data_IF_665353056381
#
_entry.id   IF_665353056381
#
_cell.length_a   1.000
_cell.length_b   1.000
_cell.length_c   1.000
_cell.angle_alpha   90.00
_cell.angle_beta   90.00
_cell.angle_gamma   90.00
#
_symmetry.space_group_name_H-M   'P 1'
#
loop_
_entity.id
_entity.type
_entity.pdbx_description
1 polymer ?
#
# COMPACT_ATOMS: atom_id res chain seq x y z
N UNK A 1 -31.60 -32.69 4.41
CA UNK A 1 -32.06 -32.90 6.21
C UNK A 1 -32.52 -30.94 6.27
N UNK A 2 -33.17 -30.28 5.52
CA UNK A 2 -34.13 -30.27 6.42
C UNK A 2 -33.78 -29.18 7.87
N UNK A 3 -33.98 -28.09 7.85
CA UNK A 3 -34.95 -27.04 8.53
C UNK A 3 -34.84 -25.15 8.80
N UNK A 4 -35.44 -25.14 8.02
CA UNK A 4 -36.27 -23.28 7.84
C UNK A 4 -36.72 -23.65 9.12
N UNK A 5 -36.61 -22.16 9.65
CA UNK A 5 -37.62 -21.12 10.34
C UNK A 5 -37.73 -19.78 10.26
N UNK A 6 -38.64 -18.98 9.81
CA UNK A 6 -39.36 -18.13 9.94
C UNK A 6 -39.93 -17.38 11.06
N UNK A 7 -39.32 -16.32 11.03
CA UNK A 7 -39.73 -15.59 12.17
C UNK A 7 -40.08 -13.81 11.89
N UNK A 8 -41.11 -13.29 11.34
CA UNK A 8 -41.72 -12.70 11.17
C UNK A 8 -42.65 -11.70 12.71
N UNK A 9 -42.37 -10.50 12.82
CA UNK A 9 -42.97 -9.66 13.83
C UNK A 9 -43.27 -8.02 13.84
N UNK A 10 -43.86 -7.57 12.99
CA UNK A 10 -44.55 -6.65 12.37
C UNK A 10 -45.18 -6.28 13.76
N UNK A 11 -44.73 -4.84 14.34
CA UNK A 11 -45.76 -4.01 15.03
C UNK A 11 -45.74 -2.54 14.63
N UNK A 12 -46.75 -1.82 14.02
CA UNK A 12 -47.17 -0.46 14.17
C UNK A 12 -47.75 -0.10 15.59
N UNK A 13 -47.55 0.99 15.87
CA UNK A 13 -48.67 1.76 16.82
C UNK A 13 -47.74 3.36 16.65
N UNK A 14 -49.44 3.63 15.95
CA UNK A 14 -50.01 4.57 15.86
C UNK A 14 -49.97 5.85 17.12
N UNK A 15 -49.49 6.74 17.25
CA UNK A 15 -50.78 7.98 18.36
C UNK A 15 -50.45 8.78 17.95
N UNK A 16 -51.84 9.91 17.35
CA UNK A 16 -51.78 11.22 17.42
C UNK A 16 -52.00 12.12 18.42
N UNK A 17 -51.22 13.07 18.81
CA UNK A 17 -51.99 13.75 20.19
C UNK A 17 -51.65 15.21 19.82
N UNK A 18 -52.40 15.62 20.07
CA UNK A 18 -52.66 17.25 19.47
C UNK A 18 -52.25 17.96 20.60
N UNK A 19 -51.84 18.82 20.32
CA UNK A 19 -51.37 21.04 20.87
C UNK A 19 -50.38 21.18 21.55
N UNK A 20 -49.62 22.25 21.58
CA UNK A 20 -49.33 22.97 22.64
C UNK A 20 -48.03 23.99 21.80
N UNK A 21 -48.72 25.54 21.68
CA UNK A 21 -47.44 26.32 21.12
C UNK A 21 -46.54 26.43 22.36
N UNK A 22 -45.24 26.81 22.38
CA UNK A 22 -44.42 27.21 23.23
C UNK A 22 -43.11 26.27 23.06
N UNK A 23 -42.14 27.34 22.95
CA UNK A 23 -40.69 27.10 22.88
C UNK A 23 -39.77 27.03 21.46
N UNK A 24 -39.87 28.23 20.58
CA UNK A 24 -38.99 28.87 20.06
C UNK A 24 -37.23 29.07 20.75
N UNK A 25 -37.39 28.65 21.29
CA UNK A 25 -35.75 29.13 22.29
C UNK A 25 -34.74 28.15 22.34
N UNK A 26 -35.19 27.25 22.58
CA UNK A 26 -34.51 25.82 22.83
C UNK A 26 -33.92 25.30 21.90
N UNK A 27 -34.47 25.56 20.34
CA UNK A 27 -33.80 25.03 19.10
C UNK A 27 -32.40 25.90 18.89
N UNK A 28 -32.29 27.55 19.37
CA UNK A 28 -31.28 27.92 18.90
C UNK A 28 -29.86 27.48 19.47
N UNK A 29 -30.11 27.23 21.05
CA UNK A 29 -29.25 26.83 21.54
C UNK A 29 -28.60 25.37 21.40
N UNK A 30 -29.30 24.51 21.02
CA UNK A 30 -28.79 23.28 20.28
C UNK A 30 -28.05 22.73 19.40
N UNK A 31 -28.53 24.12 18.16
CA UNK A 31 -27.51 24.10 17.02
C UNK A 31 -26.23 24.84 17.25
N UNK A 32 -25.96 25.75 18.20
CA UNK A 32 -24.76 26.33 18.39
C UNK A 32 -23.90 25.20 19.08
N UNK A 33 -24.33 24.20 19.30
CA UNK A 33 -23.63 23.24 20.18
C UNK A 33 -23.18 22.55 19.32
N UNK A 34 -24.06 21.88 18.06
CA UNK A 34 -23.40 20.83 16.97
C UNK A 34 -23.01 21.95 15.76
N UNK A 35 -23.23 23.37 15.69
CA UNK A 35 -21.71 23.50 14.60
C UNK A 35 -20.27 23.87 15.78
N UNK A 36 -20.45 24.18 16.70
CA UNK A 36 -19.05 24.03 17.31
C UNK A 36 -18.08 22.71 17.32
N UNK A 37 -19.05 21.40 17.80
CA UNK A 37 -18.57 20.30 18.03
C UNK A 37 -18.03 19.89 16.31
N UNK A 38 -19.05 20.15 14.92
CA UNK A 38 -18.49 19.57 14.24
C UNK A 38 -17.50 20.21 13.54
N UNK A 39 -16.86 21.70 13.72
CA UNK A 39 -16.17 22.70 13.22
C UNK A 39 -14.48 21.89 14.05
N UNK A 40 -14.94 21.37 15.64
CA UNK A 40 -13.59 21.40 15.82
C UNK A 40 -13.19 19.59 15.54
N UNK A 41 -14.05 18.57 14.95
CA UNK A 41 -14.39 17.28 14.53
C UNK A 41 -13.11 17.89 13.07
N UNK A 42 -13.81 18.35 12.42
CA UNK A 42 -13.24 18.98 10.85
C UNK A 42 -11.74 19.54 11.20
N UNK A 43 -11.80 20.48 12.19
CA UNK A 43 -10.20 21.23 12.23
C UNK A 43 -9.04 19.83 13.52
N UNK A 44 -9.82 18.98 14.43
CA UNK A 44 -8.89 17.50 14.24
C UNK A 44 -9.02 16.66 13.29
N UNK A 45 -9.49 16.30 12.54
CA UNK A 45 -9.44 15.68 11.34
C UNK A 45 -8.55 16.46 10.29
N UNK A 46 -8.58 17.93 10.13
CA UNK A 46 -7.63 18.48 9.13
C UNK A 46 -6.22 18.61 9.71
N UNK A 47 -5.72 18.55 11.06
CA UNK A 47 -4.24 18.98 11.96
C UNK A 47 -3.95 16.75 12.10
N UNK A 48 -4.94 16.11 12.08
CA UNK A 48 -4.25 14.81 11.55
C UNK A 48 -3.51 14.23 9.83
N UNK A 49 -3.92 15.09 9.16
CA UNK A 49 -3.19 15.01 7.70
C UNK A 49 -2.52 15.67 7.51
N UNK A 50 -1.41 16.50 8.22
CA UNK A 50 -0.74 17.37 7.56
C UNK A 50 0.41 17.45 9.10
N UNK A 51 0.57 16.25 9.67
CA UNK A 51 1.86 16.59 10.81
C UNK A 51 2.99 16.30 9.60
N UNK A 52 4.03 17.18 9.59
CA UNK A 52 5.32 16.69 8.77
C UNK A 52 5.72 15.57 9.56
N UNK A 53 6.19 14.74 8.87
CA UNK A 53 7.20 13.54 9.78
C UNK A 53 8.23 13.99 10.38
N UNK A 54 8.45 14.01 11.79
CA UNK A 54 9.99 14.67 11.61
C UNK A 54 11.36 13.83 11.33
N UNK A 55 12.07 14.41 11.25
CA UNK A 55 13.32 14.19 10.27
C UNK A 55 13.75 13.10 10.95
N UNK A 56 13.54 12.47 12.24
CA UNK A 56 14.05 11.29 12.90
C UNK A 56 13.39 10.29 12.41
N UNK A 57 11.70 10.29 12.35
CA UNK A 57 10.96 9.32 11.64
C UNK A 57 11.20 8.91 10.05
N UNK A 58 11.50 10.38 9.63
CA UNK A 58 11.55 10.24 7.86
C UNK A 58 12.77 9.28 7.87
N UNK A 59 13.56 9.81 8.37
CA UNK A 59 15.22 9.08 8.23
C UNK A 59 15.03 7.30 8.69
N UNK A 60 14.23 6.91 9.42
CA UNK A 60 14.17 5.82 9.79
C UNK A 60 12.95 4.89 8.93
N UNK A 61 11.79 5.51 7.91
CA UNK A 61 11.43 4.91 7.30
C UNK A 61 12.18 4.71 5.90
N UNK A 62 13.24 5.64 5.59
CA UNK A 62 14.09 5.58 4.38
C UNK A 62 15.12 4.30 4.61
N UNK A 63 15.36 4.23 5.97
CA UNK A 63 16.59 3.15 6.03
C UNK A 63 15.62 2.01 5.99
N UNK A 64 14.34 1.69 6.83
CA UNK A 64 13.56 0.49 6.65
C UNK A 64 13.17 0.48 4.92
N UNK A 65 13.09 1.33 4.01
CA UNK A 65 13.16 0.87 2.60
C UNK A 65 14.06 0.46 2.01
N UNK A 66 15.35 1.20 2.35
CA UNK A 66 16.74 0.69 1.70
C UNK A 66 16.96 -0.76 1.91
N UNK A 67 16.47 -0.87 3.64
CA UNK A 67 16.63 -2.70 3.74
C UNK A 67 15.66 -3.46 2.97
N UNK A 68 14.83 -2.81 2.80
CA UNK A 68 13.77 -3.95 1.91
C UNK A 68 13.76 -4.50 0.47
N UNK A 69 14.61 -3.35 0.00
CA UNK A 69 15.34 -3.54 -1.64
C UNK A 69 16.60 -3.95 -1.69
N UNK A 70 17.13 -3.80 -0.65
CA UNK A 70 17.99 -4.91 -0.21
C UNK A 70 17.86 -6.37 -0.61
N UNK A 71 16.83 -6.80 0.28
CA UNK A 71 16.03 -8.00 0.50
C UNK A 71 15.55 -8.84 -1.31
N UNK A 72 15.32 -7.78 -1.60
CA UNK A 72 14.45 -8.22 -2.82
C UNK A 72 15.98 -8.23 -4.06
N UNK A 73 17.00 -7.19 -3.99
CA UNK A 73 18.24 -7.25 -4.73
C UNK A 73 18.90 -8.32 -4.49
N UNK A 74 18.84 -8.85 -3.43
CA UNK A 74 19.73 -10.09 -2.68
C UNK A 74 18.68 -11.35 -3.27
N UNK A 75 17.83 -11.44 -3.04
CA UNK A 75 16.73 -12.38 -3.54
C UNK A 75 16.83 -12.31 -5.34
N UNK A 76 16.85 -11.36 -6.05
CA UNK A 76 16.62 -11.46 -7.42
C UNK A 76 18.42 -11.51 -8.03
N UNK A 77 19.13 -11.89 -6.81
CA UNK A 77 20.41 -12.21 -7.42
C UNK A 77 20.35 -13.50 -7.17
N UNK A 78 20.27 -14.11 -6.21
CA UNK A 78 20.07 -15.54 -6.13
C UNK A 78 19.84 -16.42 -7.13
N UNK A 79 18.07 -15.90 -7.17
CA UNK A 79 17.52 -16.51 -8.53
C UNK A 79 18.08 -16.47 -9.38
N UNK A 80 18.65 -15.20 -9.69
CA UNK A 80 19.82 -15.00 -11.21
C UNK A 80 20.58 -16.26 -11.54
N UNK A 81 21.24 -16.45 -10.42
CA UNK A 81 22.60 -17.05 -10.05
C UNK A 81 22.07 -18.89 -10.30
N UNK A 82 20.58 -18.81 -9.82
CA UNK A 82 20.24 -20.36 -10.39
C UNK A 82 19.81 -20.22 -11.17
N UNK A 83 18.71 -19.75 -11.93
CA UNK A 83 18.07 -19.75 -13.29
C UNK A 83 19.44 -19.46 -14.36
N UNK A 84 20.51 -19.03 -14.45
CA UNK A 84 21.43 -18.90 -15.32
C UNK A 84 21.78 -21.02 -15.51
N UNK A 85 21.97 -21.54 -14.40
CA UNK A 85 22.53 -22.65 -14.54
C UNK A 85 21.35 -24.00 -15.32
N UNK A 86 22.07 -24.99 -15.58
CA UNK A 86 21.10 -25.88 -16.32
C UNK A 86 20.27 -26.57 -15.54
N UNK A 87 21.05 -27.20 -14.11
CA UNK A 87 20.21 -27.74 -12.95
C UNK A 87 20.12 -26.90 -11.65
N UNK A 88 18.79 -25.86 -11.81
CA UNK A 88 18.60 -24.64 -10.67
C UNK A 88 17.91 -25.59 -9.45
N UNK A 89 18.75 -24.90 -7.93
CA UNK A 89 18.15 -25.20 -7.32
C UNK A 89 16.90 -24.63 -7.13
N UNK A 90 15.70 -25.17 -7.29
CA UNK A 90 14.42 -24.76 -7.38
C UNK A 90 13.78 -24.57 -5.57
N UNK A 91 14.33 -24.78 -5.13
CA UNK A 91 13.90 -24.46 -3.32
C UNK A 91 14.50 -23.14 -3.49
N UNK A 92 15.96 -22.76 -3.58
CA UNK A 92 16.18 -21.17 -3.60
C UNK A 92 15.49 -20.61 -4.49
N UNK A 93 15.05 -20.40 -5.83
CA UNK A 93 14.20 -20.22 -6.68
C UNK A 93 12.85 -19.90 -6.00
N UNK A 94 12.11 -20.68 -5.95
CA UNK A 94 11.04 -20.45 -4.55
C UNK A 94 11.12 -19.55 -3.36
N UNK A 95 11.97 -19.68 -2.86
CA UNK A 95 12.48 -18.91 -1.58
C UNK A 95 12.82 -17.09 -2.08
N UNK A 96 13.26 -17.32 -3.11
CA UNK A 96 13.50 -15.62 -3.65
C UNK A 96 12.44 -15.01 -3.91
N UNK A 97 11.46 -16.19 -4.61
CA UNK A 97 10.20 -15.30 -5.14
C UNK A 97 9.13 -15.42 -4.55
N UNK A 98 9.50 -15.95 -2.85
CA UNK A 98 8.20 -16.18 -2.09
C UNK A 98 8.89 -14.24 -1.18
N UNK A 99 9.76 -13.86 -1.03
CA UNK A 99 10.35 -13.10 -0.50
C UNK A 99 10.05 -11.93 -1.25
N UNK A 100 10.36 -11.92 -2.41
CA UNK A 100 9.90 -10.43 -3.60
C UNK A 100 8.37 -10.43 -3.34
N UNK A 101 7.81 -11.57 -3.46
CA UNK A 101 6.17 -11.57 -3.97
C UNK A 101 5.86 -11.08 -2.53
N UNK A 102 6.08 -11.40 -0.72
CA UNK A 102 5.67 -10.59 0.25
C UNK A 102 6.17 -8.99 0.01
N UNK A 103 7.42 -9.17 -0.10
CA UNK A 103 7.67 -7.22 -0.29
C UNK A 103 6.71 -6.48 -0.95
N UNK A 104 6.59 -7.07 -2.42
CA UNK A 104 5.91 -5.95 -3.36
C UNK A 104 4.92 -5.21 -3.01
N UNK A 105 4.16 -6.22 -2.45
CA UNK A 105 2.76 -5.13 -1.92
C UNK A 105 2.96 -3.93 -1.30
N UNK A 106 4.27 -4.15 -0.25
CA UNK A 106 4.03 -2.93 0.21
C UNK A 106 5.16 -1.64 -0.11
N UNK A 107 5.82 -1.78 -0.91
CA UNK A 107 6.30 -0.99 -1.73
C UNK A 107 6.07 0.36 -2.25
N UNK A 108 4.44 0.46 -2.41
CA UNK A 108 4.04 1.61 -2.17
C UNK A 108 3.57 2.34 -1.06
N UNK A 109 4.03 2.15 0.11
CA UNK A 109 4.01 2.55 1.64
C UNK A 109 5.82 2.97 1.39
N UNK A 110 6.40 2.87 1.01
CA UNK A 110 7.48 3.30 1.56
C UNK A 110 7.59 4.63 0.81
N UNK A 111 7.41 5.31 0.39
CA UNK A 111 7.58 6.57 -0.13
C UNK A 111 6.88 7.55 0.38
N UNK A 112 6.11 7.70 1.70
CA UNK A 112 5.65 8.92 2.30
C UNK A 112 6.05 9.71 1.75
N UNK A 113 5.55 11.12 1.69
CA UNK A 113 6.24 12.80 1.60
C UNK A 113 6.67 12.62 2.98
N UNK A 114 7.77 13.73 2.70
CA UNK A 114 9.11 13.93 3.32
C UNK A 114 9.85 12.73 3.49
N UNK A 115 10.16 11.69 2.76
CA UNK A 115 11.24 10.87 2.57
C UNK A 115 12.36 10.74 1.27
N UNK A 116 11.85 11.99 0.79
CA UNK A 116 12.75 12.11 -0.02
C UNK A 116 14.29 12.56 -0.03
N UNK A 117 15.00 13.17 -1.06
CA UNK A 117 16.51 13.71 -0.77
C UNK A 117 16.65 14.93 -0.39
N UNK A 118 15.76 15.91 -0.05
CA UNK A 118 16.06 16.54 0.78
C UNK A 118 16.02 16.71 2.55
N UNK A 119 15.45 15.40 2.67
CA UNK A 119 15.69 14.58 4.01
C UNK A 119 16.98 14.45 4.58
N UNK A 120 17.70 13.36 3.67
CA UNK A 120 18.52 12.19 4.01
C UNK A 120 18.81 11.56 2.94
N UNK A 121 20.46 10.93 3.03
CA UNK A 121 20.64 10.23 2.12
C UNK A 121 20.42 9.00 1.20
N UNK A 122 19.99 9.38 0.34
CA UNK A 122 18.98 7.91 -0.79
C UNK A 122 18.86 7.99 -2.44
N UNK A 123 19.00 7.20 -2.71
CA UNK A 123 18.99 6.93 -4.22
C UNK A 123 17.48 7.12 -5.04
N UNK A 124 16.84 7.29 -3.87
CA UNK A 124 15.16 7.71 -4.33
C UNK A 124 15.50 9.36 -4.84
N UNK A 125 14.65 9.17 -6.39
CA UNK A 125 14.63 10.49 -7.01
C UNK A 125 13.53 11.62 -6.58
N UNK A 126 14.01 12.64 -6.79
CA UNK A 126 12.73 14.02 -6.28
C UNK A 126 11.02 13.38 -6.87
N UNK A 127 11.42 12.63 -8.72
CA UNK A 127 10.90 12.92 -9.50
C UNK A 127 9.42 11.47 -8.77
N UNK A 128 9.88 10.70 -7.87
CA UNK A 128 8.57 10.10 -7.39
C UNK A 128 7.51 10.76 -6.98
N UNK A 129 7.64 12.21 -5.76
CA UNK A 129 7.02 12.77 -5.53
C UNK A 129 6.72 13.92 -6.51
N UNK A 130 7.00 14.30 -7.35
CA UNK A 130 6.38 15.08 -8.26
C UNK A 130 5.46 14.16 -9.19
N UNK A 131 5.89 13.10 -9.46
CA UNK A 131 4.89 12.15 -10.38
C UNK A 131 4.31 11.02 -9.65
N UNK A 132 3.77 10.98 -8.92
CA UNK A 132 3.00 9.86 -8.09
C UNK A 132 2.46 9.12 -8.96
N UNK A 133 1.32 9.17 -9.69
CA UNK A 133 0.59 8.53 -10.90
C UNK A 133 1.20 7.84 -11.37
N UNK A 134 2.16 8.41 -12.39
CA UNK A 134 3.26 7.45 -12.43
C UNK A 134 4.40 6.19 -11.87
N UNK A 135 4.61 7.15 -11.21
CA UNK A 135 5.21 5.90 -10.14
C UNK A 135 4.43 4.91 -9.76
N UNK A 136 3.02 5.10 -9.14
CA UNK A 136 2.36 4.49 -8.95
C UNK A 136 1.86 3.37 -10.04
N UNK A 137 1.68 3.75 -11.16
CA UNK A 137 1.30 2.81 -12.51
C UNK A 137 2.69 1.76 -11.84
N UNK A 138 4.22 2.36 -12.15
CA UNK A 138 5.89 1.51 -12.24
C UNK A 138 5.36 0.31 -11.36
N UNK A 139 4.80 0.75 -9.71
CA UNK A 139 5.03 0.01 -9.04
C UNK A 139 3.53 -1.01 -8.83
N UNK A 140 2.93 -0.88 -9.70
CA UNK A 140 1.71 -1.95 -9.87
C UNK A 140 2.26 -2.89 -11.32
N UNK A 141 3.03 -2.36 -12.14
CA UNK A 141 3.96 -3.51 -13.14
C UNK A 141 4.49 -4.14 -12.44
N UNK A 142 5.81 -3.56 -11.59
CA UNK A 142 6.61 -4.54 -10.15
C UNK A 142 5.60 -5.47 -9.47
N UNK A 143 4.57 -4.90 -8.96
CA UNK A 143 3.71 -5.98 -8.05
C UNK A 143 2.73 -7.22 -8.93
N UNK A 144 2.52 -7.17 -10.16
CA UNK A 144 1.77 -8.10 -10.96
C UNK A 144 3.21 -9.17 -11.74
N UNK A 145 4.58 -8.44 -12.10
CA UNK A 145 5.66 -9.66 -12.25
C UNK A 145 6.14 -9.80 -11.06
N UNK A 146 6.06 -9.64 -9.90
CA UNK A 146 6.70 -10.17 -8.82
C UNK A 146 5.29 -11.43 -8.37
N UNK A 147 3.87 -11.47 -8.24
CA UNK A 147 2.81 -12.21 -8.22
C UNK A 147 3.10 -13.31 -9.65
N UNK A 148 3.07 -12.91 -10.66
CA UNK A 148 3.36 -13.92 -11.83
C UNK A 148 4.53 -14.90 -11.54
N UNK A 149 6.13 -13.93 -11.25
CA UNK A 149 7.16 -14.92 -11.03
C UNK A 149 6.48 -16.01 -9.66
N UNK A 150 6.14 -15.20 -8.65
CA UNK A 150 6.20 -16.04 -7.59
C UNK A 150 4.90 -17.42 -8.36
N UNK A 151 4.63 -17.33 -8.77
CA UNK A 151 3.42 -18.43 -9.23
C UNK A 151 3.78 -19.47 -10.21
N UNK A 152 5.30 -19.12 -10.89
CA UNK A 152 5.70 -19.57 -11.86
C UNK A 152 6.64 -20.65 -10.96
N UNK A 153 6.96 -19.77 -9.89
CA UNK A 153 8.22 -20.68 -9.19
C UNK A 153 7.75 -21.86 -8.68
N UNK A 154 6.18 -21.72 -8.19
CA UNK A 154 5.85 -23.32 -7.71
C UNK A 154 5.78 -24.43 -8.53
N UNK A 155 5.94 -24.29 -10.25
CA UNK A 155 5.93 -25.17 -10.97
C UNK A 155 7.44 -25.90 -11.05
N UNK A 156 7.91 -26.66 -12.12
CA UNK A 156 9.00 -27.44 -12.27
C UNK A 156 9.26 -27.14 -13.21
N UNK A 157 8.46 -26.01 -14.36
CA UNK A 157 9.10 -25.69 -15.94
C UNK A 157 9.98 -24.44 -15.35
N UNK A 158 11.50 -24.46 -15.66
CA UNK A 158 12.43 -23.69 -15.34
C UNK A 158 12.08 -22.88 -16.88
N UNK A 159 11.51 -23.32 -17.92
CA UNK A 159 11.46 -22.09 -19.04
C UNK A 159 10.55 -20.96 -18.61
N UNK A 160 9.59 -21.63 -18.18
CA UNK A 160 8.40 -20.31 -17.55
C UNK A 160 8.83 -19.66 -16.40
N UNK A 161 9.43 -20.17 -15.86
CA UNK A 161 10.64 -19.50 -14.40
C UNK A 161 10.92 -18.77 -14.83
N UNK A 162 12.41 -18.55 -16.20
CA UNK A 162 13.01 -18.00 -16.60
C UNK A 162 12.34 -16.54 -17.68
N UNK A 163 11.67 -17.02 -18.12
CA UNK A 163 10.57 -15.77 -18.86
C UNK A 163 9.95 -14.90 -17.79
N UNK A 164 9.26 -15.66 -16.79
CA UNK A 164 8.64 -14.67 -15.76
C UNK A 164 9.54 -13.58 -14.74
N UNK A 165 11.03 -14.50 -14.71
CA UNK A 165 12.08 -13.95 -13.42
C UNK A 165 12.39 -12.50 -15.19
N UNK A 166 12.81 -12.83 -16.17
CA UNK A 166 13.10 -11.67 -17.03
C UNK A 166 11.84 -10.39 -17.49
N UNK A 167 10.72 -11.01 -17.52
CA UNK A 167 9.37 -10.32 -17.03
C UNK A 167 9.71 -9.46 -15.50
N UNK A 168 9.78 -9.42 -14.41
CA UNK A 168 10.45 -9.37 -13.18
C UNK A 168 11.60 -8.01 -13.47
N UNK A 169 12.76 -8.36 -14.00
CA UNK A 169 13.62 -7.46 -14.26
C UNK A 169 13.35 -6.53 -14.95
N UNK A 170 12.53 -6.86 -16.11
CA UNK A 170 11.97 -5.52 -16.92
C UNK A 170 11.51 -4.24 -16.15
N UNK A 171 10.11 -5.33 -15.07
CA UNK A 171 9.53 -4.19 -14.29
C UNK A 171 10.62 -3.29 -13.11
N UNK A 172 11.69 -3.84 -12.80
CA UNK A 172 12.34 -3.41 -11.52
C UNK A 172 13.17 -2.21 -12.51
N UNK A 173 13.84 -2.53 -14.06
CA UNK A 173 14.89 -1.65 -14.74
C UNK A 173 13.66 -0.30 -14.94
N UNK A 174 12.12 -0.56 -15.96
CA UNK A 174 11.66 0.44 -15.85
C UNK A 174 10.66 1.50 -14.93
N UNK A 175 11.52 0.84 -13.46
CA UNK A 175 11.16 1.63 -12.57
C UNK A 175 12.64 2.61 -12.25
N UNK A 176 13.18 1.81 -11.64
CA UNK A 176 14.91 2.35 -11.99
C UNK A 176 15.57 3.40 -12.43
N UNK A 177 15.25 3.32 -13.76
CA UNK A 177 15.52 4.03 -15.22
C UNK A 177 14.92 5.82 -14.65
N UNK A 178 13.84 5.66 -14.30
CA UNK A 178 13.33 7.07 -14.04
C UNK A 178 13.20 7.52 -12.81
N UNK A 179 13.57 6.86 -11.44
CA UNK A 179 13.07 6.72 -10.03
C UNK A 179 14.12 6.51 -9.29
N UNK A 180 15.46 6.02 -10.00
CA UNK A 180 16.58 5.60 -9.10
C UNK A 180 17.87 6.18 -9.55
N UNK A 181 18.69 7.03 -8.25
CA UNK A 181 19.83 7.47 -9.06
C UNK A 181 20.78 6.68 -9.63
N UNK A 182 21.60 6.76 -10.80
CA UNK A 182 22.38 6.04 -10.97
C UNK A 182 24.03 6.17 -10.54
N UNK A 183 24.77 5.48 -9.74
CA UNK A 183 26.24 5.32 -9.23
C UNK A 183 27.63 4.83 -10.50
#
# INVERSE_FOLDING_TARGET
>A
MKKLIAGMSLMLLAACGSGGDGGNEALAEANASGSEASAAVENAVQQSNATPLQKEQALALMETRHENYEKIGDAMKGISRELKGDNPNLGTVRAGAATIAQLAPEVSTWFPAGTGPDVGKTEARAEIWQKPEDFAAKTRDFQQAAVAFNSAAQGSDVAAMRAAHANLGKSCKGCHDLYREEH
#
